data_IF_907968693316
#
_entry.id   IF_907968693316
#
_cell.length_a   1.000
_cell.length_b   1.000
_cell.length_c   1.000
_cell.angle_alpha   90.00
_cell.angle_beta   90.00
_cell.angle_gamma   90.00
#
_symmetry.space_group_name_H-M   'P 1'
#
loop_
_entity.id
_entity.type
_entity.pdbx_description
1 polymer ?
#
# COMPACT_ATOMS: atom_id res chain seq x y z
N UNK A 1 2.75 13.10 6.60
CA UNK A 1 3.94 12.47 8.05
C UNK A 1 2.94 10.84 8.02
N UNK A 2 1.13 10.64 8.14
CA UNK A 2 0.56 9.52 8.48
C UNK A 2 1.61 8.36 7.48
N UNK A 3 1.17 8.72 6.08
CA UNK A 3 1.36 7.65 5.36
C UNK A 3 3.06 7.01 5.53
N UNK A 4 4.56 7.98 6.16
CA UNK A 4 5.65 7.37 6.39
C UNK A 4 5.24 6.77 7.71
N UNK A 5 4.92 6.83 8.43
CA UNK A 5 3.87 5.64 10.12
C UNK A 5 3.71 4.49 9.35
N UNK A 6 2.70 4.60 8.51
CA UNK A 6 2.15 3.32 7.92
C UNK A 6 3.99 2.46 6.98
N UNK A 7 4.09 3.27 6.33
CA UNK A 7 5.25 2.71 5.39
C UNK A 7 6.76 2.33 6.78
N UNK A 8 6.62 2.77 7.47
CA UNK A 8 7.76 2.09 8.76
C UNK A 8 7.10 0.95 9.36
N UNK A 9 5.68 0.78 9.40
CA UNK A 9 4.69 -0.02 10.67
C UNK A 9 4.86 -1.34 9.04
N UNK A 10 4.58 -1.06 7.84
CA UNK A 10 4.35 -2.23 6.81
C UNK A 10 6.16 -2.97 6.57
N UNK A 11 7.00 -2.27 6.83
CA UNK A 11 8.49 -1.95 6.52
C UNK A 11 9.69 -2.60 7.23
N UNK A 12 9.34 -2.47 8.47
CA UNK A 12 10.34 -2.60 9.71
C UNK A 12 10.68 -3.99 9.79
N UNK A 13 9.60 -4.69 10.54
CA UNK A 13 9.83 -5.79 11.00
C UNK A 13 10.17 -6.92 9.75
N UNK A 14 10.07 -6.45 8.59
CA UNK A 14 10.06 -7.94 7.53
C UNK A 14 11.92 -7.86 7.55
N UNK A 15 12.57 -6.50 7.86
CA UNK A 15 13.55 -6.50 7.48
C UNK A 15 14.57 -7.23 9.07
N UNK A 16 13.64 -7.60 9.88
CA UNK A 16 14.41 -8.52 11.20
C UNK A 16 14.20 -9.62 11.15
N UNK A 17 13.29 -10.58 10.06
CA UNK A 17 12.77 -11.94 10.10
C UNK A 17 13.40 -12.55 10.74
N UNK A 18 15.01 -12.77 9.60
CA UNK A 18 15.94 -13.44 9.60
C UNK A 18 16.49 -13.28 11.37
N UNK A 19 16.61 -11.69 12.13
CA UNK A 19 16.68 -11.74 13.22
C UNK A 19 16.16 -12.53 14.38
N UNK A 20 15.02 -12.89 14.01
CA UNK A 20 14.22 -13.34 15.23
C UNK A 20 13.99 -14.91 15.05
N UNK A 21 13.97 -15.44 13.83
CA UNK A 21 14.16 -17.00 13.62
C UNK A 21 15.62 -16.75 14.35
N UNK A 22 17.18 -16.08 14.63
CA UNK A 22 18.02 -16.37 15.19
C UNK A 22 18.34 -16.12 16.59
N UNK A 23 17.37 -15.71 17.17
CA UNK A 23 17.78 -14.94 18.21
C UNK A 23 16.46 -15.92 19.12
N UNK A 24 15.47 -15.67 18.86
CA UNK A 24 14.24 -16.18 19.72
C UNK A 24 14.02 -17.57 18.95
N UNK A 25 14.89 -18.44 18.48
CA UNK A 25 14.23 -19.69 17.54
C UNK A 25 13.41 -20.16 16.79
N UNK A 26 12.65 -18.99 16.64
CA UNK A 26 10.83 -18.34 16.10
C UNK A 26 11.16 -19.43 15.13
N UNK A 27 10.30 -20.17 13.98
CA UNK A 27 9.98 -21.40 12.75
C UNK A 27 9.75 -20.39 12.21
N UNK A 28 10.52 -20.39 10.96
CA UNK A 28 10.36 -19.99 9.37
C UNK A 28 8.65 -20.00 9.45
N UNK A 29 8.11 -20.76 9.65
CA UNK A 29 6.68 -21.07 9.51
C UNK A 29 5.80 -19.87 10.45
N UNK A 30 6.26 -19.57 11.69
CA UNK A 30 5.61 -18.65 12.51
C UNK A 30 6.00 -17.12 12.22
N UNK A 31 7.59 -17.20 11.46
CA UNK A 31 7.65 -15.78 11.09
C UNK A 31 6.66 -15.43 9.43
N UNK A 32 6.45 -16.35 8.78
CA UNK A 32 5.32 -15.95 7.96
C UNK A 32 3.93 -15.44 8.54
N UNK A 33 3.91 -15.66 9.80
CA UNK A 33 2.71 -15.75 10.21
C UNK A 33 2.57 -14.18 10.65
N UNK A 34 3.42 -13.50 10.89
CA UNK A 34 4.04 -12.07 11.37
C UNK A 34 3.48 -11.52 10.11
N UNK A 35 3.44 -11.61 9.01
CA UNK A 35 3.29 -10.59 8.02
C UNK A 35 1.30 -10.93 8.43
N UNK A 36 1.09 -12.11 8.00
CA UNK A 36 -0.27 -12.34 7.64
C UNK A 36 -1.09 -12.09 8.98
N UNK A 37 -0.96 -12.21 10.39
CA UNK A 37 -1.36 -11.36 11.40
C UNK A 37 -1.46 -9.57 10.90
N UNK A 38 -0.20 -9.08 10.36
CA UNK A 38 -0.58 -7.88 10.14
C UNK A 38 -1.13 -7.61 8.94
N UNK A 39 -1.66 -7.64 7.86
CA UNK A 39 -2.17 -7.62 6.78
C UNK A 39 -4.20 -8.06 7.57
N UNK A 40 -3.98 -9.24 8.42
CA UNK A 40 -5.72 -9.65 8.56
C UNK A 40 -5.86 -8.43 9.88
N UNK A 41 -5.16 -7.81 10.42
CA UNK A 41 -5.75 -6.94 11.58
C UNK A 41 -5.87 -5.79 10.32
N UNK A 42 -5.14 -5.14 9.76
CA UNK A 42 -5.45 -4.15 8.91
C UNK A 42 -7.13 -4.41 8.06
N UNK A 43 -7.28 -5.14 7.51
CA UNK A 43 -8.49 -5.91 6.98
C UNK A 43 -9.54 -5.65 8.08
N UNK A 44 -9.33 -6.27 9.14
CA UNK A 44 -10.38 -5.73 10.39
C UNK A 44 -10.44 -4.37 11.04
N UNK A 45 -9.61 -3.78 10.50
CA UNK A 45 -9.11 -2.11 10.86
C UNK A 45 -10.57 -1.36 9.86
N UNK A 46 -10.13 -2.01 8.35
CA UNK A 46 -11.28 -1.08 7.44
C UNK A 46 -12.51 -1.58 7.41
N UNK A 47 -12.75 -2.69 7.83
CA UNK A 47 -14.14 -2.84 8.48
C UNK A 47 -14.65 -2.14 9.00
N UNK A 48 -14.15 -1.96 10.31
CA UNK A 48 -14.23 -1.28 11.20
C UNK A 48 -14.40 0.17 10.86
N UNK A 49 -13.27 1.12 9.81
CA UNK A 49 -13.78 2.29 9.50
C UNK A 49 -14.88 2.29 8.75
N UNK A 50 -15.27 1.62 8.03
CA UNK A 50 -16.51 1.68 6.97
C UNK A 50 -17.61 1.90 7.85
N UNK A 51 -17.50 1.39 9.42
CA UNK A 51 -18.73 1.60 9.82
C UNK A 51 -18.72 2.56 10.74
N UNK A 52 -17.81 2.93 11.60
CA UNK A 52 -17.75 3.86 12.98
C UNK A 52 -16.99 4.70 12.34
N UNK A 53 -16.15 4.90 12.28
CA UNK A 53 -15.21 6.59 11.83
C UNK A 53 -15.81 7.69 11.62
N UNK A 54 -16.86 7.44 10.77
CA UNK A 54 -18.03 8.81 10.53
C UNK A 54 -18.41 9.15 11.99
N UNK A 55 -19.16 8.55 13.06
CA UNK A 55 -19.52 8.81 13.63
C UNK A 55 -18.82 8.55 15.01
N UNK A 56 -17.32 8.42 15.41
CA UNK A 56 -15.75 8.72 16.45
C UNK A 56 -15.48 10.06 15.69
N UNK A 57 -15.08 10.17 14.52
CA UNK A 57 -14.65 11.26 14.18
C UNK A 57 -13.44 11.37 13.66
N UNK A 58 -12.66 12.03 12.70
CA UNK A 58 -11.54 11.60 11.77
C UNK A 58 -10.65 12.17 13.19
N UNK A 59 -10.38 13.32 13.97
CA UNK A 59 -9.47 13.29 14.36
C UNK A 59 -9.02 12.31 15.74
N UNK A 60 -10.19 12.03 16.69
CA UNK A 60 -9.85 10.86 17.56
C UNK A 60 -9.46 9.58 16.58
N UNK A 61 -9.45 9.58 15.57
CA UNK A 61 -9.43 8.20 15.36
C UNK A 61 -8.15 8.39 14.58
N UNK A 62 -7.59 9.34 13.31
CA UNK A 62 -6.05 9.60 13.42
C UNK A 62 -5.29 9.90 14.23
N UNK A 63 -5.26 10.76 15.65
CA UNK A 63 -4.63 10.47 16.78
C UNK A 63 -4.25 9.39 17.36
N UNK A 64 -5.43 8.30 17.64
CA UNK A 64 -5.39 6.78 17.93
C UNK A 64 -4.64 5.99 17.19
N UNK A 65 -4.87 5.88 15.62
CA UNK A 65 -3.15 5.53 14.79
C UNK A 65 -2.24 5.68 14.89
N UNK A 66 -1.63 6.94 15.45
CA UNK A 66 -0.37 6.93 15.93
C UNK A 66 -0.32 7.09 17.19
N UNK A 67 -1.17 6.81 17.70
CA UNK A 67 -0.46 6.30 19.23
C UNK A 67 -0.57 4.87 19.32
N UNK A 68 -1.09 3.92 18.33
CA UNK A 68 -1.27 2.74 18.25
C UNK A 68 0.23 2.74 17.67
N UNK A 69 0.68 2.82 16.34
CA UNK A 69 1.67 3.07 15.91
C UNK A 69 2.99 2.85 16.56
N UNK A 70 2.86 3.98 17.40
CA UNK A 70 3.86 4.52 17.85
C UNK A 70 4.20 3.22 19.25
N UNK A 71 2.96 3.15 20.35
CA UNK A 71 3.14 2.05 21.22
C UNK A 71 3.32 0.41 20.49
N UNK A 72 3.46 -0.16 19.17
CA UNK A 72 2.92 -1.27 18.90
C UNK A 72 4.81 -1.27 18.35
N UNK A 73 5.39 -0.26 17.94
CA UNK A 73 7.16 0.21 17.42
C UNK A 73 7.51 0.39 19.08
N UNK A 74 7.20 0.45 19.99
CA UNK A 74 8.03 0.38 21.25
C UNK A 74 8.11 -1.14 21.80
N UNK A 75 6.71 -1.88 22.04
CA UNK A 75 6.02 -3.28 21.95
C UNK A 75 6.80 -3.75 21.61
N UNK A 76 7.21 -3.85 20.33
CA UNK A 76 8.41 -4.51 18.99
C UNK A 76 9.57 -4.68 19.83
N UNK A 77 9.66 -3.28 20.66
CA UNK A 77 11.65 -3.39 21.67
C UNK A 77 11.80 -4.26 22.39
N UNK A 78 10.48 -4.33 23.06
CA UNK A 78 10.53 -4.97 24.54
C UNK A 78 9.41 -6.34 24.78
N UNK A 79 8.19 -6.06 24.41
CA UNK A 79 7.70 -7.29 24.50
C UNK A 79 8.57 -8.86 24.29
N UNK A 80 8.92 -8.80 23.55
CA UNK A 80 9.85 -10.28 23.37
C UNK A 80 10.93 -10.78 24.09
N UNK A 81 11.16 -9.92 24.70
CA UNK A 81 11.97 -9.98 26.23
C UNK A 81 10.80 -9.95 27.71
N UNK A 82 10.11 -9.64 27.49
CA UNK A 82 9.40 -9.55 28.89
C UNK A 82 7.83 -10.59 29.04
N UNK A 83 7.85 -11.38 27.63
CA UNK A 83 6.97 -12.71 27.55
C UNK A 83 7.19 -13.55 27.46
N UNK A 84 7.38 -14.92 28.51
CA UNK A 84 7.50 -16.12 28.22
C UNK A 84 7.67 -16.93 27.02
N UNK A 85 6.36 -16.28 26.10
CA UNK A 85 6.88 -16.52 24.80
C UNK A 85 7.52 -14.96 23.68
N UNK A 86 8.51 -15.18 23.29
CA UNK A 86 8.65 -14.30 22.64
C UNK A 86 7.92 -13.71 21.56
N UNK A 87 7.29 -14.74 20.25
CA UNK A 87 6.77 -14.75 19.17
C UNK A 87 5.40 -13.96 20.02
N UNK A 88 4.77 -14.79 20.73
CA UNK A 88 3.64 -13.79 21.20
C UNK A 88 3.64 -12.37 21.24
N UNK A 89 5.42 -12.01 21.97
CA UNK A 89 5.30 -10.39 21.88
C UNK A 89 5.55 -9.83 20.84
N UNK A 90 5.94 -10.29 19.52
CA UNK A 90 6.05 -10.19 18.87
C UNK A 90 4.91 -9.64 17.60
N UNK A 91 3.90 -10.97 18.01
CA UNK A 91 2.71 -11.01 17.32
C UNK A 91 1.49 -9.71 17.74
N UNK A 92 1.78 -9.34 19.22
CA UNK A 92 1.03 -8.66 20.15
C UNK A 92 1.37 -7.41 19.33
N UNK A 93 2.75 -7.17 19.52
CA UNK A 93 3.37 -5.69 19.16
C UNK A 93 2.96 -5.84 17.62
N UNK A 94 2.47 -6.34 16.75
CA UNK A 94 2.53 -6.43 15.27
C UNK A 94 1.11 -5.85 15.32
N UNK A 95 0.25 -6.20 16.10
CA UNK A 95 -1.52 -5.97 15.75
C UNK A 95 -1.41 -4.39 16.60
N UNK A 96 -0.94 -4.29 17.25
CA UNK A 96 -0.97 -3.09 17.82
C UNK A 96 -0.40 -1.99 16.64
N UNK A 97 0.43 -2.22 16.42
CA UNK A 97 1.06 -1.46 14.89
C UNK A 97 0.34 -1.38 13.96
N UNK A 98 -0.23 -2.18 14.05
CA UNK A 98 -1.07 -2.86 12.67
C UNK A 98 -2.05 -2.16 12.69
N UNK A 99 -3.49 -1.95 13.74
CA UNK A 99 -4.48 -1.39 14.17
C UNK A 99 -4.20 0.24 13.46
N UNK A 100 -2.78 0.88 13.62
CA UNK A 100 -2.05 1.93 13.85
C UNK A 100 -2.21 2.29 12.22
N UNK A 101 -1.69 1.17 11.66
CA UNK A 101 -1.47 1.17 9.93
C UNK A 101 -2.88 1.28 9.43
N UNK A 102 -3.15 0.42 9.73
CA UNK A 102 -4.67 0.27 8.96
C UNK A 102 -5.62 1.40 9.50
N UNK A 103 -5.84 2.27 10.27
CA UNK A 103 -6.79 3.55 10.49
C UNK A 103 -5.73 4.86 9.35
N UNK A 104 -4.42 4.89 9.40
CA UNK A 104 -3.50 5.84 8.93
C UNK A 104 -4.10 5.42 7.24
N UNK A 105 -4.11 4.39 6.71
CA UNK A 105 -4.34 4.12 5.63
C UNK A 105 -5.79 4.71 5.16
N UNK A 106 -6.91 4.21 5.91
CA UNK A 106 -7.86 4.51 5.50
C UNK A 106 -8.18 6.26 6.06
N UNK A 107 -7.57 6.71 6.28
CA UNK A 107 -7.64 8.10 7.08
C UNK A 107 -7.60 9.13 6.33
N UNK A 108 -5.89 9.02 6.02
CA UNK A 108 -5.25 9.99 4.77
C UNK A 108 -5.84 10.27 3.94
N UNK A 109 -6.41 9.56 3.04
CA UNK A 109 -7.39 9.53 1.90
C UNK A 109 -8.73 10.99 2.15
N UNK A 110 -9.35 10.53 3.00
CA UNK A 110 -10.71 11.18 2.67
C UNK A 110 -10.14 12.63 3.65
N UNK A 111 -9.35 12.67 4.31
CA UNK A 111 -8.75 14.05 5.13
C UNK A 111 -8.18 14.83 3.70
N UNK A 112 -7.48 14.13 3.24
CA UNK A 112 -6.96 15.11 2.15
C UNK A 112 -8.04 15.60 0.99
N UNK A 113 -8.88 14.53 0.66
CA UNK A 113 -10.05 14.83 -0.10
C UNK A 113 -11.01 15.79 0.73
N UNK A 114 -11.27 16.00 2.04
CA UNK A 114 -11.70 17.08 2.28
C UNK A 114 -11.70 18.53 2.38
N UNK A 115 -9.68 18.20 2.04
CA UNK A 115 -9.13 20.19 1.85
C UNK A 115 -9.52 20.79 0.83
N UNK A 116 -9.37 22.22 0.75
CA UNK A 116 -9.95 22.90 -0.35
C UNK A 116 -8.93 23.11 -1.58
N UNK A 117 -8.37 21.71 -1.70
CA UNK A 117 -7.25 21.73 -3.05
C UNK A 117 -7.90 21.92 -4.02
N UNK A 118 -7.46 22.74 -4.83
CA UNK A 118 -7.87 22.88 -6.26
C UNK A 118 -7.75 21.17 -7.47
N UNK A 119 -6.82 21.11 -7.18
CA UNK A 119 -6.42 19.86 -7.88
C UNK A 119 -5.93 18.62 -7.10
N UNK A 120 -7.67 18.17 -6.56
CA UNK A 120 -7.33 16.68 -5.94
C UNK A 120 -6.83 15.57 -6.29
N UNK A 121 -6.98 15.57 -7.32
CA UNK A 121 -6.29 14.17 -8.03
C UNK A 121 -4.81 14.18 -8.05
N UNK A 122 -4.09 15.24 -8.45
CA UNK A 122 -2.22 15.58 -8.01
C UNK A 122 -2.10 15.29 -6.51
N UNK A 123 -3.10 16.05 -5.65
CA UNK A 123 -3.09 16.24 -4.39
C UNK A 123 -3.02 14.60 -3.90
N UNK A 124 -3.86 13.78 -3.80
CA UNK A 124 -4.16 12.42 -3.62
C UNK A 124 -3.08 11.70 -3.95
N UNK A 125 -2.20 12.09 -5.43
CA UNK A 125 -1.14 11.18 -5.57
C UNK A 125 -0.24 11.76 -4.84
N UNK A 126 0.16 12.95 -4.79
CA UNK A 126 1.62 13.19 -3.97
C UNK A 126 1.30 12.78 -2.47
N UNK A 127 0.06 12.64 -2.00
CA UNK A 127 0.03 12.23 -0.97
C UNK A 127 0.38 10.43 -0.50
N UNK A 128 0.05 9.70 -1.33
CA UNK A 128 0.34 8.70 -1.70
C UNK A 128 2.06 8.27 -1.95
N UNK A 129 2.43 9.43 -2.82
CA UNK A 129 3.82 9.11 -2.59
C UNK A 129 5.06 9.20 -1.46
N UNK A 130 4.08 9.95 -0.27
CA UNK A 130 4.85 9.60 0.90
C UNK A 130 5.40 8.22 1.49
N UNK A 131 4.43 7.37 1.26
CA UNK A 131 4.66 5.81 1.83
C UNK A 131 5.93 5.00 0.71
N UNK A 132 5.72 5.61 -0.62
CA UNK A 132 6.93 5.21 -1.02
C UNK A 132 7.95 5.54 -0.74
N UNK A 133 8.48 6.52 -0.50
CA UNK A 133 9.06 7.63 0.31
C UNK A 133 9.78 7.17 1.63
N UNK A 134 8.56 6.75 2.57
CA UNK A 134 8.64 6.37 3.79
C UNK A 134 9.20 4.94 3.86
N UNK A 135 8.63 4.17 2.83
CA UNK A 135 9.61 2.61 2.31
C UNK A 135 10.81 2.43 2.10
N UNK A 136 11.24 3.26 1.27
CA UNK A 136 12.55 3.74 0.86
C UNK A 136 13.35 3.81 1.86
N UNK A 137 12.94 5.29 2.35
CA UNK A 137 13.56 5.58 4.17
C UNK A 137 13.74 4.33 5.41
N UNK A 138 12.77 3.96 5.15
CA UNK A 138 12.78 2.84 6.46
C UNK A 138 13.72 1.54 5.73
N UNK A 139 13.36 1.47 4.18
CA UNK A 139 14.65 0.12 4.13
C UNK A 139 15.89 0.44 4.31
N UNK A 140 16.57 2.02 4.09
CA UNK A 140 17.79 2.84 3.43
C UNK A 140 18.25 2.81 5.01
N UNK A 141 17.52 3.43 6.05
CA UNK A 141 17.79 4.14 6.76
C UNK A 141 17.94 2.67 7.72
N UNK A 142 17.09 1.84 7.90
CA UNK A 142 17.25 0.69 8.89
C UNK A 142 18.71 -0.34 8.37
N UNK A 143 18.84 -0.09 7.18
CA UNK A 143 20.11 -1.16 6.52
C UNK A 143 21.29 -0.61 7.19
N UNK A 144 21.32 1.39 6.76
CA UNK A 144 22.27 1.71 7.44
C UNK A 144 22.98 1.62 8.47
N UNK A 145 22.04 1.65 9.91
CA UNK A 145 21.88 1.53 11.00
C UNK A 145 22.63 0.61 11.47
N UNK A 146 22.15 -1.13 10.89
CA UNK A 146 22.10 -2.31 11.50
C UNK A 146 24.20 -2.00 10.31
N UNK A 147 24.15 -1.77 9.62
CA UNK A 147 25.88 -1.69 8.96
C UNK A 147 26.72 -0.73 9.72
N UNK A 148 26.37 0.22 10.42
CA UNK A 148 27.12 1.32 11.82
C UNK A 148 27.49 0.33 12.98
N UNK A 149 26.31 -0.14 13.48
CA UNK A 149 26.00 -0.50 14.96
C UNK A 149 25.68 -1.69 15.21
N UNK A 150 25.68 -2.75 13.94
CA UNK A 150 25.04 -4.15 14.19
C UNK A 150 23.53 -4.07 14.54
N UNK A 151 23.25 -5.62 13.56
CA UNK A 151 21.48 -5.83 13.74
C UNK A 151 21.02 -6.22 15.34
N UNK A 152 22.27 -6.70 16.31
CA UNK A 152 21.61 -6.61 17.33
C UNK A 152 21.06 -5.51 18.36
N UNK A 153 21.25 -4.42 17.74
CA UNK A 153 20.89 -2.75 18.30
C UNK A 153 19.40 -2.86 17.56
N UNK A 154 19.02 -3.67 16.97
CA UNK A 154 17.02 -3.47 16.25
C UNK A 154 16.71 -3.02 16.98
N UNK A 155 16.74 -3.08 18.36
CA UNK A 155 15.37 -2.67 19.39
C UNK A 155 15.42 -1.09 19.68
N UNK A 156 16.60 -0.45 19.50
CA UNK A 156 16.83 0.82 19.54
C UNK A 156 16.58 1.59 18.30
N UNK A 157 16.62 0.61 17.30
CA UNK A 157 16.04 1.10 16.11
C UNK A 157 14.58 1.40 16.26
N UNK A 158 13.93 0.43 16.82
CA UNK A 158 12.84 0.11 17.02
C UNK A 158 12.18 1.78 17.83
N UNK A 159 12.88 1.64 18.58
CA UNK A 159 12.62 2.82 19.57
C UNK A 159 13.04 4.16 18.62
N UNK A 160 13.62 4.71 18.33
CA UNK A 160 13.80 5.70 17.29
C UNK A 160 12.77 5.43 15.88
N UNK A 161 12.21 4.85 15.51
CA UNK A 161 11.14 4.88 14.47
C UNK A 161 9.86 4.91 15.36
N UNK A 162 9.64 4.62 16.33
CA UNK A 162 8.50 4.83 17.44
C UNK A 162 8.24 6.19 17.24
N UNK A 163 9.30 7.19 17.05
CA UNK A 163 9.38 8.70 17.61
C UNK A 163 8.57 9.63 16.79
N UNK A 164 8.39 8.77 15.29
CA UNK A 164 8.01 9.48 13.86
C UNK A 164 6.26 9.47 14.66
N UNK A 165 5.88 7.83 14.98
CA UNK A 165 4.37 8.59 15.21
C UNK A 165 3.83 9.52 16.21
N UNK A 166 5.01 9.24 17.22
CA UNK A 166 4.84 10.20 18.69
C UNK A 166 4.68 11.42 17.87
N UNK A 167 5.27 11.91 17.51
CA UNK A 167 5.77 13.89 16.93
C UNK A 167 4.02 13.66 16.23
N UNK A 168 3.81 13.00 15.21
CA UNK A 168 2.62 13.58 14.47
C UNK A 168 1.58 13.00 15.26
N UNK A 169 1.50 11.90 16.42
CA UNK A 169 0.11 12.60 17.49
C UNK A 169 0.20 13.28 17.70
N UNK A 170 0.84 14.52 18.09
CA UNK A 170 1.26 15.98 18.42
C UNK A 170 0.64 16.71 17.44
N UNK A 171 1.18 16.56 16.10
CA UNK A 171 0.62 17.16 14.88
C UNK A 171 -0.77 17.12 14.46
N UNK A 172 -1.14 15.89 14.51
CA UNK A 172 -2.80 15.32 14.05
C UNK A 172 -3.67 16.19 15.24
N UNK A 173 -3.16 16.38 16.46
CA UNK A 173 -3.96 16.85 17.68
C UNK A 173 -3.97 18.51 17.39
N UNK A 174 -3.20 18.73 16.74
CA UNK A 174 -3.01 20.24 16.26
C UNK A 174 -3.94 21.06 14.88
N UNK A 175 -3.47 20.16 13.95
CA UNK A 175 -3.46 20.72 12.61
C UNK A 175 -5.42 20.44 12.40
N UNK A 176 -5.31 21.82 11.40
CA UNK A 176 -6.89 21.65 11.23
C UNK A 176 -7.44 19.93 10.23
N UNK A 177 -8.62 19.32 10.71
CA UNK A 177 -9.13 18.53 10.16
C UNK A 177 -10.66 18.75 9.57
N UNK A 178 -10.98 18.69 8.83
CA UNK A 178 -12.28 18.93 8.59
C UNK A 178 -13.26 18.02 8.06
N UNK A 179 -14.04 17.35 8.17
CA UNK A 179 -14.92 15.84 7.91
C UNK A 179 -15.22 15.94 6.60
N UNK A 180 -15.20 15.04 5.70
CA UNK A 180 -15.30 14.59 4.43
C UNK A 180 -17.14 15.23 3.82
N UNK A 181 -17.75 14.32 5.39
CA UNK A 181 -19.29 14.33 5.41
C UNK A 181 -20.16 14.98 6.75
N UNK A 182 -20.73 15.29 6.41
CA UNK A 182 -21.56 16.43 7.80
C UNK A 182 -21.95 14.63 8.71
N UNK A 183 -21.58 14.70 10.06
CA UNK A 183 -22.26 13.56 11.13
C UNK A 183 -23.11 12.56 10.52
N UNK A 184 -22.43 11.62 9.96
CA UNK A 184 -23.31 10.42 9.55
C UNK A 184 -23.45 10.39 7.89
N UNK A 185 -24.23 11.50 7.53
CA UNK A 185 -24.73 12.03 6.26
C UNK A 185 -24.33 10.79 4.78
N UNK A 186 -23.26 10.31 5.33
CA UNK A 186 -22.09 9.55 4.61
C UNK A 186 -22.91 8.10 3.58
N UNK A 187 -22.62 8.04 2.77
CA UNK A 187 -23.66 6.48 1.72
C UNK A 187 -23.32 5.10 2.83
N UNK A 188 -24.50 4.96 3.22
CA UNK A 188 -24.15 3.56 3.99
C UNK A 188 -23.70 2.43 3.04
N UNK A 189 -22.93 1.77 3.17
CA UNK A 189 -22.50 0.62 2.76
C UNK A 189 -23.13 0.02 1.48
N UNK A 190 -24.80 -0.73 2.21
CA UNK A 190 -25.76 -1.17 1.47
C UNK A 190 -25.69 -0.23 0.11
N UNK A 191 -25.94 0.91 0.37
CA UNK A 191 -26.21 2.03 -0.73
C UNK A 191 -24.95 2.07 -1.81
N UNK A 192 -23.83 1.75 -1.21
CA UNK A 192 -22.05 1.57 -2.12
C UNK A 192 -22.38 0.72 -3.13
N UNK A 193 -22.68 -0.98 -2.53
CA UNK A 193 -23.09 -2.07 -3.18
C UNK A 193 -23.86 -2.23 -4.06
N UNK A 194 -25.01 -1.20 -4.01
CA UNK A 194 -26.41 -1.21 -4.86
C UNK A 194 -25.84 -0.63 -6.20
N UNK A 195 -24.50 0.21 -6.40
CA UNK A 195 -24.12 0.85 -7.72
C UNK A 195 -23.47 0.37 -7.84
N UNK A 196 -23.35 0.06 -9.89
CA UNK A 196 -23.00 -1.05 -10.52
C UNK A 196 -21.37 -0.22 -10.22
N UNK A 197 -21.51 1.36 -10.22
CA UNK A 197 -19.80 1.40 -10.42
C UNK A 197 -18.68 1.10 -9.18
N UNK A 198 -19.44 1.27 -8.56
CA UNK A 198 -18.78 1.21 -7.36
C UNK A 198 -17.94 -0.81 -7.26
N UNK A 199 -19.15 -1.59 -7.63
CA UNK A 199 -18.09 -3.28 -7.75
C UNK A 199 -16.78 -3.12 -8.60
N UNK A 200 -16.90 -2.25 -10.13
CA UNK A 200 -15.78 -1.66 -11.03
C UNK A 200 -14.79 -1.00 -9.95
N UNK A 201 -14.77 -0.30 -9.42
CA UNK A 201 -14.36 0.10 -8.53
C UNK A 201 -13.30 -0.71 -7.45
N UNK A 202 -13.94 -1.65 -6.77
CA UNK A 202 -13.41 -2.89 -6.13
C UNK A 202 -12.72 -3.57 -7.07
N UNK A 203 -12.82 -3.85 -8.43
CA UNK A 203 -12.14 -4.34 -9.16
C UNK A 203 -11.32 -3.75 -9.72
N UNK A 204 -11.28 -2.53 -9.43
CA UNK A 204 -10.00 -1.92 -9.80
C UNK A 204 -8.20 -1.68 -8.72
N UNK A 205 -9.33 -1.72 -8.01
CA UNK A 205 -8.54 -1.33 -6.19
C UNK A 205 -7.92 -3.24 -6.10
N UNK A 206 -8.93 -4.12 -6.27
CA UNK A 206 -8.10 -5.65 -6.35
C UNK A 206 -6.86 -5.56 -7.25
N UNK A 207 -7.21 -4.95 -8.62
CA UNK A 207 -6.29 -5.40 -9.20
C UNK A 207 -4.87 -4.38 -9.31
N UNK A 208 -4.91 -3.57 -8.56
CA UNK A 208 -4.50 -2.51 -8.16
C UNK A 208 -3.21 -2.96 -7.27
N UNK A 209 -3.68 -3.58 -6.09
CA UNK A 209 -3.62 -3.81 -4.97
C UNK A 209 -2.41 -5.38 -5.55
N UNK A 210 -2.72 -6.33 -6.42
CA UNK A 210 -2.40 -7.39 -6.95
C UNK A 210 -1.60 -7.19 -7.70
N UNK A 211 -1.82 -6.53 -8.66
CA UNK A 211 -0.18 -6.08 -9.43
C UNK A 211 0.55 -5.58 -9.29
N UNK A 212 1.10 -4.21 -8.06
CA UNK A 212 1.90 -3.71 -7.34
C UNK A 212 2.51 -4.71 -6.68
N UNK A 213 1.54 -5.68 -5.42
CA UNK A 213 2.14 -6.39 -4.01
C UNK A 213 2.70 -7.82 -5.09
N UNK A 214 2.26 -8.30 -6.03
CA UNK A 214 2.68 -9.86 -7.04
C UNK A 214 3.97 -9.33 -7.09
N UNK A 215 4.19 -8.35 -7.86
CA UNK A 215 5.31 -7.79 -8.48
C UNK A 215 6.66 -7.26 -7.43
N UNK A 216 6.06 -6.16 -6.64
CA UNK A 216 7.23 -6.00 -5.58
C UNK A 216 7.66 -6.97 -4.21
N UNK A 217 6.73 -7.98 -4.05
CA UNK A 217 6.88 -9.07 -3.16
C UNK A 217 8.47 -9.98 -3.61
N UNK A 218 7.57 -10.24 -5.05
CA UNK A 218 8.70 -11.41 -5.70
C UNK A 218 9.95 -10.66 -6.59
N UNK A 219 9.81 -9.34 -6.27
CA UNK A 219 11.29 -8.74 -7.24
C UNK A 219 12.91 -8.89 -6.86
N UNK A 220 12.91 -9.30 -5.49
CA UNK A 220 13.75 -9.88 -4.38
C UNK A 220 14.43 -11.07 -4.94
N UNK A 221 13.17 -11.96 -4.56
CA UNK A 221 13.52 -13.18 -5.03
C UNK A 221 13.94 -13.79 -6.85
N UNK A 222 12.99 -12.99 -7.35
CA UNK A 222 13.70 -12.59 -8.66
C UNK A 222 14.91 -12.33 -8.98
N UNK A 223 15.80 -11.19 -8.08
CA UNK A 223 17.09 -10.17 -8.59
C UNK A 223 18.43 -11.69 -8.15
N UNK A 224 18.00 -12.24 -6.70
CA UNK A 224 18.76 -13.37 -6.21
C UNK A 224 18.93 -14.81 -6.91
N UNK A 225 17.40 -15.16 -7.82
CA UNK A 225 17.50 -16.47 -8.50
C UNK A 225 18.07 -16.44 -10.13
N UNK A 226 17.90 -14.94 -10.66
CA UNK A 226 18.55 -14.90 -12.37
C UNK A 226 19.80 -13.84 -12.32
N UNK A 227 20.06 -13.36 -10.84
CA UNK A 227 21.47 -12.45 -11.59
C UNK A 227 22.54 -13.32 -10.23
N UNK A 228 21.91 -13.85 -9.21
CA UNK A 228 22.67 -14.79 -8.19
C UNK A 228 23.37 -13.28 -6.90
N UNK A 229 22.81 -12.26 -6.87
CA UNK A 229 22.81 -11.13 -5.83
C UNK A 229 22.51 -11.68 -4.44
N UNK A 230 23.38 -11.55 -3.39
CA UNK A 230 22.93 -11.58 -2.12
C UNK A 230 21.43 -11.42 -2.23
N UNK A 231 21.06 -11.44 -0.77
CA UNK A 231 19.56 -11.09 -0.63
C UNK A 231 19.18 -9.53 -0.41
N UNK A 232 20.23 -8.85 0.43
CA UNK A 232 20.72 -7.44 0.50
C UNK A 232 20.21 -6.85 -0.90
N UNK A 233 21.32 -7.03 -1.35
CA UNK A 233 21.36 -6.56 -2.79
C UNK A 233 19.86 -6.64 -3.88
N UNK A 234 19.24 -8.10 -3.45
CA UNK A 234 18.29 -8.57 -4.53
C UNK A 234 17.00 -7.47 -3.57
N UNK A 235 16.55 -7.55 -2.25
CA UNK A 235 15.89 -6.35 -1.71
C UNK A 235 16.28 -4.98 -1.89
N UNK A 236 17.46 -4.69 -2.18
CA UNK A 236 17.58 -3.07 -2.84
C UNK A 236 17.24 -2.75 -4.38
N UNK A 237 18.12 -4.05 -5.01
CA UNK A 237 17.74 -3.33 -6.39
C UNK A 237 16.33 -4.33 -7.16
N UNK A 238 15.74 -4.74 -5.78
CA UNK A 238 14.25 -4.96 -6.41
C UNK A 238 12.88 -4.12 -5.47
N UNK A 239 12.42 -4.57 -4.28
CA UNK A 239 11.83 -4.28 -3.87
C UNK A 239 12.18 -2.68 -3.57
N UNK A 240 12.93 -1.98 -2.77
CA UNK A 240 13.38 -0.84 -2.80
C UNK A 240 13.30 0.28 -3.98
N UNK A 241 13.94 -0.46 -5.33
CA UNK A 241 13.98 0.35 -6.50
C UNK A 241 12.66 0.52 -7.32
N UNK A 242 11.55 -0.79 -7.20
CA UNK A 242 10.45 -0.96 -7.33
C UNK A 242 9.84 0.48 -6.49
N UNK A 243 9.98 0.62 -4.96
CA UNK A 243 9.20 1.74 -4.40
C UNK A 243 9.65 2.81 -5.08
N UNK A 244 11.06 2.96 -5.12
CA UNK A 244 11.83 4.38 -5.67
C UNK A 244 11.06 5.09 -6.76
N UNK A 245 10.65 3.76 -7.80
CA UNK A 245 9.82 4.43 -9.12
C UNK A 245 8.30 4.52 -9.15
N UNK A 246 8.13 3.69 -8.08
CA UNK A 246 6.29 4.19 -7.86
C UNK A 246 6.30 5.65 -7.48
N UNK A 247 6.77 5.73 -6.14
CA UNK A 247 7.53 7.23 -5.79
C UNK A 247 7.49 8.69 -6.87
N UNK A 248 8.41 7.65 -7.83
CA UNK A 248 8.21 9.20 -8.63
C UNK A 248 7.04 9.27 -9.49
N UNK A 249 6.12 8.38 -10.30
CA UNK A 249 5.02 8.01 -10.92
C UNK A 249 4.59 9.11 -10.51
N UNK A 250 4.05 8.72 -8.93
CA UNK A 250 3.05 9.52 -8.33
C UNK A 250 3.57 10.98 -7.99
N UNK A 251 4.64 11.68 -8.14
CA UNK A 251 5.21 12.59 -7.58
C UNK A 251 5.00 13.25 -8.92
N UNK A 252 5.27 12.70 -10.33
CA UNK A 252 4.78 13.32 -11.80
C UNK A 252 3.92 13.80 -11.63
N UNK A 253 2.83 12.56 -11.51
CA UNK A 253 1.07 12.91 -11.23
C UNK A 253 1.05 13.94 -10.12
N UNK A 254 1.48 14.13 -9.31
CA UNK A 254 1.32 14.74 -8.27
C UNK A 254 1.54 16.98 -8.97
N UNK A 255 2.53 16.22 -9.82
CA UNK A 255 3.49 17.64 -9.84
C UNK A 255 2.41 18.57 -11.31
N UNK A 256 2.30 17.37 -12.16
CA UNK A 256 1.48 17.57 -13.75
C UNK A 256 0.35 16.88 -13.69
N UNK A 257 -0.59 16.93 -12.77
CA UNK A 257 -1.98 16.48 -13.37
C UNK A 257 -2.82 17.26 -13.27
N UNK A 258 -2.42 18.87 -13.41
CA UNK A 258 -3.53 19.38 -14.19
C UNK A 258 -3.35 19.44 -15.66
N UNK A 259 -2.02 18.88 -16.15
CA UNK A 259 -2.19 18.68 -17.95
C UNK A 259 -1.91 17.54 -18.04
N UNK A 260 -2.20 16.63 -17.06
CA UNK A 260 -2.30 14.88 -17.32
C UNK A 260 -4.18 15.09 -17.25
N UNK A 261 -4.79 14.26 -18.26
CA UNK A 261 -5.98 13.33 -18.00
C UNK A 261 -5.56 11.89 -16.91
N UNK A 262 -6.06 12.06 -15.70
CA UNK A 262 -5.80 10.70 -14.86
C UNK A 262 -6.17 9.53 -15.78
N UNK A 263 -7.44 9.36 -16.64
CA UNK A 263 -7.97 8.40 -16.57
C UNK A 263 -7.42 7.60 -18.33
N UNK A 264 -6.59 8.76 -19.03
CA UNK A 264 -5.22 8.37 -20.08
C UNK A 264 -3.79 8.09 -19.62
N UNK A 265 -3.53 8.53 -18.24
CA UNK A 265 -2.47 8.78 -17.24
C UNK A 265 -2.79 6.77 -17.13
N UNK A 266 -3.61 6.42 -16.10
CA UNK A 266 -4.04 5.23 -15.72
C UNK A 266 -4.08 4.48 -16.75
N UNK A 267 -4.43 4.59 -18.24
CA UNK A 267 -4.60 3.39 -19.16
C UNK A 267 -3.28 3.34 -20.02
N UNK A 268 -2.38 4.42 -20.22
CA UNK A 268 -0.71 4.08 -19.94
C UNK A 268 -0.14 3.23 -19.27
N UNK A 269 0.15 3.65 -17.94
CA UNK A 269 0.05 3.10 -16.90
C UNK A 269 -0.34 1.37 -16.74
N UNK A 270 -1.64 1.28 -16.90
CA UNK A 270 -1.85 -0.22 -17.43
C UNK A 270 -1.15 -0.95 -18.49
N UNK A 271 -1.06 -0.26 -19.63
CA UNK A 271 -0.44 -1.05 -20.66
C UNK A 271 0.89 -0.70 -20.06
N UNK A 272 1.73 -0.38 -19.51
CA UNK A 272 3.27 -0.36 -19.14
C UNK A 272 3.06 -1.20 -18.15
N UNK A 273 2.31 -1.47 -17.26
CA UNK A 273 2.42 -2.83 -16.41
C UNK A 273 2.36 -4.21 -17.17
N UNK A 274 1.45 -4.19 -17.66
CA UNK A 274 1.47 -5.45 -18.98
C UNK A 274 2.62 -5.91 -19.46
N UNK A 275 3.31 -4.85 -20.23
CA UNK A 275 5.05 -4.82 -20.42
C UNK A 275 6.40 -5.68 -19.55
N UNK A 276 5.89 -4.61 -18.42
CA UNK A 276 6.81 -4.91 -17.51
C UNK A 276 6.35 -6.16 -16.73
N UNK A 277 5.37 -7.00 -16.35
CA UNK A 277 5.18 -8.42 -16.52
C UNK A 277 5.58 -8.81 -17.88
N UNK A 278 5.56 -8.82 -18.75
CA UNK A 278 6.10 -9.98 -19.69
C UNK A 278 7.14 -9.93 -19.78
N UNK A 279 8.01 -8.58 -19.61
CA UNK A 279 9.58 -8.46 -19.35
C UNK A 279 10.30 -9.69 -18.33
N UNK A 280 9.29 -9.45 -16.98
CA UNK A 280 9.52 -10.27 -16.10
C UNK A 280 9.86 -11.62 -16.31
N UNK A 281 8.12 -11.99 -17.02
CA UNK A 281 8.37 -13.40 -17.48
C UNK A 281 8.53 -14.33 -18.51
N UNK A 282 8.88 -13.10 -19.63
CA UNK A 282 9.54 -14.07 -21.01
C UNK A 282 10.69 -13.68 -21.19
N UNK A 283 11.54 -12.75 -21.03
CA UNK A 283 12.87 -12.11 -21.12
C UNK A 283 13.73 -13.37 -21.07
N UNK A 284 14.53 -13.57 -21.77
CA UNK A 284 15.87 -14.74 -21.43
C UNK A 284 16.90 -14.00 -20.38
N UNK A 285 17.01 -12.64 -21.17
CA UNK A 285 18.11 -11.97 -19.79
C UNK A 285 17.73 -11.08 -18.54
N UNK A 286 18.18 -11.97 -17.52
CA UNK A 286 17.99 -11.93 -16.67
C UNK A 286 17.75 -10.00 -16.12
N UNK A 287 18.67 -9.71 -16.37
CA UNK A 287 18.50 -7.98 -15.93
C UNK A 287 17.76 -7.19 -17.01
N UNK A 288 17.25 -7.83 -18.00
CA UNK A 288 15.42 -6.96 -18.72
C UNK A 288 14.81 -7.43 -18.02
N UNK A 289 14.29 -8.91 -17.18
CA UNK A 289 13.39 -8.70 -16.40
C UNK A 289 13.38 -8.36 -15.11
N UNK A 290 14.44 -8.03 -14.36
CA UNK A 290 14.67 -6.86 -13.02
C UNK A 290 14.34 -5.55 -13.28
N UNK A 291 14.66 -4.76 -14.69
CA UNK A 291 14.48 -3.48 -15.37
C UNK A 291 12.83 -3.68 -15.49
N UNK A 292 11.81 -4.60 -16.06
CA UNK A 292 10.56 -4.75 -16.13
C UNK A 292 10.27 -4.87 -14.43
N UNK A 293 10.56 -5.36 -13.26
CA UNK A 293 10.21 -5.32 -12.23
C UNK A 293 10.29 -4.13 -11.49
N UNK A 294 11.65 -3.16 -11.42
CA UNK A 294 11.65 -2.02 -11.35
C UNK A 294 11.10 -1.14 -12.07
N UNK A 295 10.39 -1.16 -13.11
CA UNK A 295 9.60 -0.25 -14.27
C UNK A 295 8.15 -0.72 -13.63
N UNK A 296 7.97 -1.73 -13.24
CA UNK A 296 6.40 -2.12 -12.94
C UNK A 296 5.90 -1.26 -11.86
N UNK A 297 6.93 -0.85 -11.15
CA UNK A 297 6.96 0.40 -9.83
C UNK A 297 5.99 1.41 -10.13
N UNK A 298 6.72 2.03 -11.57
CA UNK A 298 6.57 3.34 -12.03
C UNK A 298 4.69 3.30 -12.60
N UNK A 299 4.67 1.93 -13.24
CA UNK A 299 3.57 2.04 -13.66
C UNK A 299 2.49 1.55 -12.50
N UNK A 300 2.44 1.51 -11.84
CA UNK A 300 1.34 0.57 -10.74
C UNK A 300 0.90 2.27 -9.75
N UNK A 301 2.44 3.21 -9.80
CA UNK A 301 2.36 4.18 -8.57
C UNK A 301 0.78 4.60 -8.78
N UNK A 302 0.35 5.16 -10.32
CA UNK A 302 -0.73 6.18 -10.12
C UNK A 302 -2.26 4.87 -9.91
N UNK A 303 -2.17 3.67 -10.08
CA UNK A 303 -3.60 2.80 -10.00
C UNK A 303 -4.16 2.73 -9.21
N UNK A 304 -3.57 2.97 -7.56
CA UNK A 304 -4.08 2.81 -6.22
C UNK A 304 -4.85 4.73 -5.68
N UNK A 305 -3.91 5.28 -5.94
CA UNK A 305 -4.56 7.00 -5.81
C UNK A 305 -6.16 7.09 -6.81
N UNK A 306 -5.47 6.83 -8.08
CA UNK A 306 -5.82 7.43 -9.51
C UNK A 306 -7.95 6.69 -9.06
N UNK A 307 -7.97 5.06 -8.59
CA UNK A 307 -9.05 4.39 -8.57
C UNK A 307 -9.54 5.38 -7.09
N UNK A 308 -8.69 5.78 -6.00
CA UNK A 308 -9.67 6.25 -5.18
C UNK A 308 -10.20 7.98 -5.69
N UNK A 309 -9.24 8.38 -6.67
CA UNK A 309 -10.22 9.57 -7.34
C UNK A 309 -11.02 9.53 -7.88
N UNK A 310 -11.05 8.61 -8.81
CA UNK A 310 -12.03 8.51 -9.49
C UNK A 310 -13.35 8.03 -8.96
N UNK A 311 -13.08 7.10 -7.75
CA UNK A 311 -14.60 6.87 -7.14
C UNK A 311 -14.93 8.00 -5.88
N UNK A 312 -14.17 9.18 -5.48
CA UNK A 312 -14.50 10.66 -4.94
C UNK A 312 -15.56 11.53 -5.43
N UNK A 313 -14.50 11.60 -6.66
CA UNK A 313 -15.56 12.25 -7.92
C UNK A 313 -17.09 11.65 -8.46
N UNK A 314 -17.09 10.11 -8.58
CA UNK A 314 -18.20 9.60 -8.70
C UNK A 314 -19.44 9.37 -7.47
N UNK A 315 -18.79 9.07 -6.35
CA UNK A 315 -19.64 9.36 -5.29
C UNK A 315 -18.45 10.46 -4.06
N UNK A 316 -19.30 11.75 -4.15
CA UNK A 316 -19.05 12.78 -3.30
C UNK A 316 -19.85 12.31 -1.88
N UNK A 317 -20.34 11.41 -2.09
CA UNK A 317 -21.14 11.82 -0.75
C UNK A 317 -20.49 10.52 -0.20
N UNK A 318 -19.63 9.84 -0.69
CA UNK A 318 -19.51 8.18 -0.54
C UNK A 318 -18.37 8.01 1.29
N UNK A 319 -18.35 9.57 1.54
CA UNK A 319 -17.91 9.11 3.15
C UNK A 319 -16.38 8.22 3.38
N UNK A 320 -16.25 7.99 4.53
CA UNK A 320 -15.24 6.75 4.86
C UNK A 320 -15.72 5.70 4.39
N UNK A 321 -17.05 4.59 4.67
CA UNK A 321 -17.24 4.00 3.99
C UNK A 321 -16.67 3.56 2.52
N UNK A 322 -16.33 4.16 1.64
CA UNK A 322 -16.01 4.23 0.54
C UNK A 322 -14.97 4.15 0.39
N UNK A 323 -13.81 5.10 1.17
CA UNK A 323 -12.21 4.63 1.44
C UNK A 323 -12.46 3.82 1.85
N UNK A 324 -12.53 3.24 2.86
CA UNK A 324 -12.33 2.21 3.94
C UNK A 324 -12.40 0.29 2.72
N UNK A 325 -14.16 0.66 2.42
CA UNK A 325 -13.85 -0.64 1.56
C UNK A 325 -13.23 -0.59 0.34
N UNK A 326 -12.30 0.53 -0.20
CA UNK A 326 -11.71 0.59 -1.32
C UNK A 326 -10.45 0.26 -0.87
N UNK A 327 -9.90 0.33 0.35
CA UNK A 327 -8.46 0.25 0.79
C UNK A 327 -8.41 -1.30 1.29
N UNK A 328 -9.46 -2.17 1.49
CA UNK A 328 -9.90 -3.28 1.86
C UNK A 328 -9.84 -4.19 0.31
N UNK A 329 -9.97 -3.93 -0.03
CA UNK A 329 -9.90 -4.36 -1.61
C UNK A 329 -8.66 -4.39 -2.27
N UNK A 330 -8.05 -3.05 -2.11
CA UNK A 330 -6.77 -3.26 -2.56
C UNK A 330 -5.78 -4.18 -1.27
N UNK A 331 -6.18 -4.07 -0.62
CA UNK A 331 -5.56 -5.39 0.58
C UNK A 331 -5.44 -6.80 0.41
N UNK A 332 -6.66 -6.99 0.24
CA UNK A 332 -7.24 -8.32 -0.69
C UNK A 332 -6.46 -8.48 -2.21
N UNK A 333 -6.46 -7.46 -3.15
CA UNK A 333 -5.66 -7.88 -3.90
C UNK A 333 -3.90 -8.14 -3.76
N UNK A 334 -3.74 -7.42 -2.88
CA UNK A 334 -2.14 -7.63 -2.02
C UNK A 334 -1.77 -8.78 -1.63
N UNK A 335 -3.01 -9.54 -0.41
CA UNK A 335 -2.65 -10.39 -0.65
C UNK A 335 -2.63 -11.78 -1.86
N UNK A 336 -3.73 -11.63 -2.44
CA UNK A 336 -3.93 -12.80 -3.66
C UNK A 336 -3.42 -12.61 -4.92
N UNK A 337 -2.35 -11.30 -5.15
CA UNK A 337 -1.63 -11.29 -6.24
C UNK A 337 -0.56 -12.05 -5.74
N UNK A 338 0.58 -12.00 -4.83
CA UNK A 338 1.36 -12.72 -4.39
C UNK A 338 1.54 -14.23 -4.50
N UNK A 339 0.11 -14.22 -3.77
CA UNK A 339 -0.42 -16.15 -3.53
C UNK A 339 -0.52 -16.73 -5.00
N UNK A 340 -0.80 -16.06 -5.80
CA UNK A 340 -1.14 -16.83 -6.74
C UNK A 340 0.28 -17.02 -7.55
N UNK A 341 1.23 -16.22 -7.65
CA UNK A 341 2.43 -15.98 -8.44
C UNK A 341 2.95 -17.19 -7.18
N UNK A 342 2.60 -17.05 -6.32
CA UNK A 342 4.14 -18.06 -5.45
C UNK A 342 3.19 -19.56 -5.96
N UNK A 343 2.52 -19.98 -5.82
CA UNK A 343 1.35 -20.95 -5.65
C UNK A 343 2.25 -21.63 -7.43
N UNK A 344 1.78 -20.70 -8.30
CA UNK A 344 2.03 -21.02 -9.33
C UNK A 344 3.98 -21.03 -10.04
N UNK A 345 4.31 -20.55 -9.46
CA UNK A 345 6.07 -20.80 -9.14
C UNK A 345 6.37 -22.17 -8.25
N UNK A 346 5.80 -22.41 -7.61
CA UNK A 346 5.80 -23.70 -6.59
C UNK A 346 5.43 -24.57 -7.73
N UNK A 347 4.44 -24.66 -7.92
CA UNK A 347 3.62 -25.91 -9.19
C UNK A 347 4.71 -26.22 -9.90
N UNK A 348 5.16 -25.02 -10.88
CA UNK A 348 6.44 -24.82 -12.14
C UNK A 348 7.68 -25.01 -11.63
N UNK A 349 7.87 -26.00 -10.27
CA UNK A 349 9.21 -26.54 -10.15
C UNK A 349 10.09 -25.00 -9.70
N UNK A 350 9.31 -24.29 -8.75
CA UNK A 350 9.90 -23.46 -8.54
C UNK A 350 11.01 -21.98 -9.59
N UNK A 351 9.93 -22.22 -11.06
CA UNK A 351 9.62 -21.34 -11.65
C UNK A 351 9.19 -19.71 -11.64
N UNK A 352 9.76 -18.92 -11.06
CA UNK A 352 9.79 -17.52 -10.84
C UNK A 352 8.78 -16.70 -12.38
N UNK A 353 9.85 -16.98 -13.43
CA UNK A 353 8.79 -16.68 -13.97
C UNK A 353 7.35 -17.06 -15.11
N UNK A 354 7.10 -18.24 -14.60
CA UNK A 354 6.02 -18.83 -15.49
C UNK A 354 4.73 -18.15 -14.18
N UNK A 355 5.34 -17.97 -12.45
CA UNK A 355 4.58 -17.12 -11.59
C UNK A 355 4.20 -15.84 -12.17
N UNK A 356 5.00 -14.97 -12.35
CA UNK A 356 4.89 -13.58 -12.92
C UNK A 356 4.07 -13.92 -14.32
N UNK A 357 4.57 -14.53 -15.05
CA UNK A 357 3.33 -14.93 -16.51
C UNK A 357 2.27 -14.76 -16.08
N UNK A 358 1.69 -15.06 -14.94
CA UNK A 358 0.16 -15.54 -14.52
C UNK A 358 -0.05 -14.03 -13.54
N UNK A 359 0.84 -13.25 -13.48
CA UNK A 359 0.49 -12.03 -12.34
C UNK A 359 -0.01 -11.09 -13.22
N UNK A 360 0.20 -11.42 -14.47
CA UNK A 360 -0.34 -10.73 -15.64
C UNK A 360 -1.92 -10.66 -15.67
N UNK A 361 -2.66 -11.17 -15.09
CA UNK A 361 -4.12 -11.45 -15.20
C UNK A 361 -4.24 -9.99 -14.80
N UNK A 362 -3.81 -9.36 -13.59
CA UNK A 362 -4.28 -8.38 -12.68
C UNK A 362 -4.36 -7.27 -13.71
N UNK A 363 -3.29 -6.50 -14.14
CA UNK A 363 -2.95 -5.35 -14.97
C UNK A 363 -3.90 -5.47 -16.41
N UNK A 364 -4.36 -6.47 -16.94
CA UNK A 364 -5.01 -7.07 -18.09
C UNK A 364 -6.47 -6.80 -17.53
N UNK A 365 -7.09 -7.11 -16.19
CA UNK A 365 -8.15 -6.78 -15.66
C UNK A 365 -8.56 -5.53 -15.92
N UNK A 366 -7.68 -4.99 -14.94
CA UNK A 366 -7.33 -3.27 -14.77
C UNK A 366 -8.01 -2.41 -15.73
N UNK A 367 -7.11 -2.83 -17.13
CA UNK A 367 -7.15 -2.06 -18.32
C UNK A 367 -8.37 -2.49 -18.82
N UNK A 368 -9.24 -3.49 -18.83
CA UNK A 368 -10.24 -3.43 -19.48
C UNK A 368 -11.93 -3.33 -18.35
N UNK A 369 -11.15 -2.59 -17.12
CA UNK A 369 -12.16 -2.29 -16.63
C UNK A 369 -12.15 -0.35 -16.78
N UNK A 370 -11.10 -0.01 -17.00
CA UNK A 370 -10.71 1.29 -17.67
C UNK A 370 -11.85 1.48 -18.65
N UNK A 371 -11.14 0.86 -19.61
CA UNK A 371 -12.17 0.55 -21.37
C UNK A 371 -13.39 0.78 -20.60
N UNK A 372 -13.53 0.34 -20.06
CA UNK A 372 -15.46 0.06 -20.18
C UNK A 372 -15.57 1.32 -19.35
N UNK A 373 -14.80 2.32 -18.14
CA UNK A 373 -15.13 2.79 -17.41
C UNK A 373 -15.01 4.18 -18.79
N UNK A 374 -14.53 4.41 -19.28
CA UNK A 374 -13.83 5.54 -20.51
C UNK A 374 -14.68 5.47 -21.88
N UNK A 375 -15.66 4.25 -21.56
CA UNK A 375 -16.45 4.24 -23.25
C UNK A 375 -17.78 4.69 -22.59
N UNK A 376 -18.12 4.33 -21.41
CA UNK A 376 -19.44 5.11 -20.46
C UNK A 376 -19.23 6.35 -20.00
N UNK A 377 -18.01 7.28 -19.75
CA UNK A 377 -18.04 8.65 -19.99
C UNK A 377 -18.02 9.10 -21.50
N UNK A 378 -17.90 8.50 -22.43
CA UNK A 378 -18.14 9.20 -23.70
C UNK A 378 -19.38 8.91 -24.61
N UNK A 379 -20.13 8.12 -23.74
CA UNK A 379 -21.46 8.07 -24.13
C UNK A 379 -22.95 8.16 -22.87
N UNK A 380 -22.47 9.41 -22.30
CA UNK A 380 -22.75 10.43 -21.39
C UNK A 380 -22.61 11.69 -22.18
N UNK A 381 -24.18 12.43 -23.26
CA UNK A 381 -23.69 13.38 -23.85
C UNK A 381 -23.07 14.88 -22.52
N UNK A 382 -22.28 15.80 -23.02
CA UNK A 382 -22.19 16.77 -21.99
C UNK A 382 -23.35 17.61 -21.98
N UNK A 383 -23.94 17.28 -21.03
CA UNK A 383 -25.32 18.12 -20.68
C UNK A 383 -25.03 19.24 -19.75
N UNK A 384 -25.12 20.47 -20.50
CA UNK A 384 -24.83 21.70 -19.38
C UNK A 384 -23.71 22.38 -19.59
N UNK A 385 -23.35 22.98 -20.38
CA UNK A 385 -22.64 24.65 -20.92
C UNK A 385 -23.43 24.83 -20.95
N UNK A 386 -24.82 25.23 -21.13
CA UNK A 386 -25.62 26.36 -22.00
C UNK A 386 -26.41 26.78 -20.54
N UNK A 387 -25.91 27.85 -19.74
CA UNK A 387 -27.03 28.61 -19.10
C UNK A 387 -26.92 29.40 -17.98
N UNK A 388 -25.83 30.70 -18.51
CA UNK A 388 -25.55 32.17 -17.84
C UNK A 388 -24.98 32.26 -17.20
#
# INVERSE_FOLDING_TARGET
>A
MGFITQAIAANFAPLLFLKFHSDYHISLGNIALISTFFFFTQLLVDLFCAKFVDHIGYRVCIVASEIFAALGLLGLAFLPDFLPDPFIGIICSVIVYAIGSGLIEVLCSPIIEACPFENKEATMSLLHSFYCWGAVGTILISSLFFLIFGIDNWKWLAVIWAIIPAVNTYNFMTCPIEPLVDNGSGMGIKNLFSRPFFWVAICLMICSGASELAMAQWASAYAEAALGLSKALGDLAGPCMFAVTMGISRIIFGKYGEQLDLMKFMGGSGILCVVCYLLAALSSSPIIGLIGCIACGFSVGIMWPGTISISSKTFPTGGTAMFSLLAMAGDLGGSIGPGIVGRITQNAGNNIRIGMGFGLIFPVILLFMLFLLYRKKSTQPQISKVSA
#
